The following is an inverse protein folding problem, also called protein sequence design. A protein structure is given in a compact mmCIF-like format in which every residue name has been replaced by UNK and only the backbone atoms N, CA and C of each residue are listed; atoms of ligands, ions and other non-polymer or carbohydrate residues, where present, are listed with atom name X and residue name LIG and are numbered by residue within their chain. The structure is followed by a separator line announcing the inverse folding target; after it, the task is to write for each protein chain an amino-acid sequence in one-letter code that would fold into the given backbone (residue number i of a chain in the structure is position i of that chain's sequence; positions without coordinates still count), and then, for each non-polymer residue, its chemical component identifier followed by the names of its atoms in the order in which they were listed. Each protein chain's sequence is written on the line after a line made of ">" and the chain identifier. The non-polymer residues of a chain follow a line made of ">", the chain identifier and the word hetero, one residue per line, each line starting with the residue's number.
data_IF_990953877441
#
_entry.id   IF_990953877441
#
_cell.length_a   1.000
_cell.length_b   1.000
_cell.length_c   1.000
_cell.angle_alpha   90.00
_cell.angle_beta   90.00
_cell.angle_gamma   90.00
#
_symmetry.space_group_name_H-M   'P 1'
#
loop_
_entity.id
_entity.type
_entity.pdbx_description
1 polymer ?
#
# COMPACT_ATOMS: atom_id res chain seq x y z
N UNK A 1 -14.68 10.76 3.53
CA UNK A 1 -14.06 9.61 3.00
C UNK A 1 -12.87 10.26 2.25
N UNK A 2 -11.79 10.05 2.98
CA UNK A 2 -10.34 10.12 2.05
C UNK A 2 -10.00 10.73 0.83
N UNK A 3 -9.30 11.40 0.28
CA UNK A 3 -9.23 11.43 -0.93
C UNK A 3 -8.10 11.45 -1.64
N UNK A 4 -7.12 10.57 -0.61
CA UNK A 4 -5.76 10.14 -1.46
C UNK A 4 -5.80 8.98 -1.79
N UNK A 5 -4.87 9.01 -2.29
CA UNK A 5 -4.48 7.11 -3.04
C UNK A 5 -3.20 6.58 -2.07
N UNK A 6 -2.69 7.67 -1.06
CA UNK A 6 -2.06 6.45 -0.30
C UNK A 6 -2.41 7.02 0.93
N UNK A 7 -1.77 6.48 1.93
CA UNK A 7 -2.06 6.82 3.89
C UNK A 7 -0.75 6.32 3.74
N UNK A 8 -0.45 7.05 5.10
CA UNK A 8 1.01 6.91 6.11
C UNK A 8 0.41 6.90 7.43
N UNK A 9 1.01 6.43 8.21
CA UNK A 9 0.57 5.93 9.53
C UNK A 9 2.21 5.71 10.19
N UNK A 10 2.36 6.30 10.96
CA UNK A 10 3.73 6.46 12.37
C UNK A 10 3.41 5.20 13.32
N UNK A 11 4.67 3.58 12.99
CA UNK A 11 4.39 2.08 13.56
C UNK A 11 5.65 2.61 14.98
N UNK A 12 5.99 2.12 15.41
CA UNK A 12 6.97 1.25 16.33
C UNK A 12 7.22 -0.19 15.59
N UNK A 13 8.29 -0.39 15.55
CA UNK A 13 9.02 -1.77 15.59
C UNK A 13 10.07 -2.06 16.21
N UNK A 14 10.00 -3.62 16.52
CA UNK A 14 11.09 -3.81 17.15
C UNK A 14 12.22 -4.31 15.99
N UNK A 15 13.45 -4.30 15.72
CA UNK A 15 14.13 -4.66 14.91
C UNK A 15 14.68 -6.32 15.22
N UNK A 16 15.32 -6.62 14.45
CA UNK A 16 15.78 -8.42 14.49
C UNK A 16 17.64 -8.71 15.36
N UNK A 17 17.44 -6.89 15.42
CA UNK A 17 18.87 -7.18 16.53
C UNK A 17 17.99 -6.58 18.20
N UNK A 18 16.78 -6.83 18.09
CA UNK A 18 16.03 -6.53 19.43
C UNK A 18 16.16 -4.72 19.51
N UNK A 19 16.20 -4.38 19.24
CA UNK A 19 16.15 -2.18 19.07
C UNK A 19 15.06 -2.20 18.28
N UNK A 20 14.20 -1.41 20.00
CA UNK A 20 13.01 -0.33 19.49
C UNK A 20 13.17 0.41 18.51
N UNK A 21 12.43 1.08 17.47
CA UNK A 21 12.52 1.59 16.32
C UNK A 21 11.05 2.41 16.31
N UNK A 22 11.10 3.78 15.47
CA UNK A 22 9.72 3.95 14.97
C UNK A 22 9.99 4.48 13.24
N UNK A 23 9.37 4.05 12.40
CA UNK A 23 9.14 4.06 11.20
C UNK A 23 7.81 4.52 10.19
N UNK A 24 7.92 4.88 9.57
CA UNK A 24 7.03 5.84 8.63
C UNK A 24 6.80 4.65 7.81
N UNK A 25 5.05 4.05 7.94
CA UNK A 25 4.59 3.17 6.56
C UNK A 25 3.61 3.78 6.30
N UNK A 26 4.41 4.00 4.70
CA UNK A 26 2.82 4.48 3.75
C UNK A 26 2.32 3.14 2.91
N UNK A 27 1.61 2.87 2.87
CA UNK A 27 0.28 2.30 2.09
C UNK A 27 -0.70 2.70 0.99
N UNK A 28 -0.90 2.08 -0.25
CA UNK A 28 -1.92 2.49 -0.57
C UNK A 28 -3.69 2.28 -0.16
N UNK A 29 -4.44 3.13 -0.25
CA UNK A 29 -5.79 2.79 0.19
C UNK A 29 -6.50 2.25 -0.94
N UNK A 30 -7.48 1.58 -0.51
CA UNK A 30 -8.67 0.82 -1.57
C UNK A 30 -8.85 1.64 -2.70
N UNK A 31 -8.94 3.08 -2.79
CA UNK A 31 -8.80 4.14 -3.69
C UNK A 31 -7.59 4.14 -4.76
N UNK A 32 -6.54 4.07 -4.19
CA UNK A 32 -5.21 3.58 -4.68
C UNK A 32 -5.24 2.40 -5.42
N UNK A 33 -5.48 1.22 -4.83
CA UNK A 33 -5.65 0.17 -5.53
C UNK A 33 -6.44 -0.03 -6.68
N UNK A 34 -7.53 0.58 -6.48
CA UNK A 34 -8.25 0.58 -7.95
C UNK A 34 -7.58 1.45 -8.97
N UNK A 35 -7.44 2.75 -8.53
CA UNK A 35 -6.76 3.62 -9.38
C UNK A 35 -4.96 2.90 -10.41
N UNK A 36 -4.12 2.24 -9.66
CA UNK A 36 -3.21 1.22 -9.89
C UNK A 36 -4.36 0.44 -11.04
N UNK A 37 -4.96 -0.42 -10.94
CA UNK A 37 -5.79 -1.57 -11.64
C UNK A 37 -6.54 -0.79 -12.75
N UNK A 38 -7.06 0.19 -12.77
CA UNK A 38 -7.46 1.07 -13.99
C UNK A 38 -6.46 0.97 -15.10
N UNK A 39 -5.41 1.86 -14.26
CA UNK A 39 -4.37 1.70 -15.41
C UNK A 39 -3.93 0.51 -16.18
N UNK A 40 -3.38 -0.29 -14.99
CA UNK A 40 -3.17 -2.07 -15.38
C UNK A 40 -4.06 -2.55 -16.70
N UNK A 41 -5.30 -2.22 -16.82
CA UNK A 41 -6.30 -2.76 -17.61
C UNK A 41 -6.21 -2.08 -18.90
N UNK A 42 -5.97 -0.45 -18.59
CA UNK A 42 -6.08 -0.02 -19.80
C UNK A 42 -4.42 0.48 -21.00
N UNK A 43 -3.47 -0.80 -20.09
CA UNK A 43 -2.27 -1.28 -20.70
C UNK A 43 -2.80 -2.66 -21.50
N UNK A 44 -3.83 -3.27 -20.77
CA UNK A 44 -4.27 -4.42 -21.47
C UNK A 44 -3.78 -5.68 -20.47
N UNK A 45 -3.11 -5.27 -18.83
CA UNK A 45 -2.68 -6.52 -18.35
C UNK A 45 -3.97 -6.71 -17.18
N UNK A 46 -4.16 -8.09 -16.97
CA UNK A 46 -5.52 -8.30 -16.02
C UNK A 46 -4.89 -8.83 -14.66
N UNK A 47 -5.30 -8.43 -13.51
CA UNK A 47 -4.79 -8.96 -12.16
C UNK A 47 -5.20 -10.60 -12.12
N UNK A 48 -4.23 -11.04 -11.86
CA UNK A 48 -4.31 -12.13 -11.37
C UNK A 48 -4.92 -13.00 -9.79
N UNK A 49 -6.36 -13.71 -9.97
CA UNK A 49 -7.28 -13.74 -9.20
C UNK A 49 -7.00 -15.41 -8.61
N UNK A 50 -6.07 -16.06 -9.17
CA UNK A 50 -6.30 -17.33 -8.35
C UNK A 50 -5.81 -17.31 -6.95
N UNK A 51 -6.57 -17.66 -6.08
CA UNK A 51 -6.66 -18.13 -4.81
C UNK A 51 -5.30 -19.76 -4.66
#
# INVERSE_FOLDING_TARGET
>A
MGKSYTESDTIAIVRSDGREDTVLQTRWTQKGRLKIHEIMTEFGYEANVTA
#
